data_IF_256437171386
#
_entry.id   IF_256437171386
#
_cell.length_a   1.000
_cell.length_b   1.000
_cell.length_c   1.000
_cell.angle_alpha   90.00
_cell.angle_beta   90.00
_cell.angle_gamma   90.00
#
_symmetry.space_group_name_H-M   'P 1'
#
loop_
_entity.id
_entity.type
_entity.pdbx_description
1 polymer ?
#
# COMPACT_ATOMS: atom_id res chain seq x y z
N UNK A 1 22.93 7.42 4.60
CA UNK A 1 21.52 7.15 3.76
C UNK A 1 20.77 5.69 4.80
N UNK A 2 19.97 6.53 5.34
CA UNK A 2 19.00 5.54 6.51
C UNK A 2 18.40 4.87 5.88
N UNK A 3 17.89 3.49 6.34
CA UNK A 3 16.75 2.73 5.85
C UNK A 3 15.21 3.42 5.95
N UNK A 4 15.46 4.46 6.75
CA UNK A 4 13.99 5.51 7.12
C UNK A 4 14.47 6.06 5.84
N UNK A 5 15.13 6.62 4.99
CA UNK A 5 15.31 7.30 3.98
C UNK A 5 14.85 6.53 2.88
N UNK A 6 15.16 5.36 2.80
CA UNK A 6 14.94 4.57 1.37
C UNK A 6 13.28 4.19 1.96
N UNK A 7 12.46 3.72 3.12
CA UNK A 7 11.10 4.19 3.48
C UNK A 7 11.17 5.11 2.77
N UNK A 8 11.21 6.40 3.17
CA UNK A 8 10.62 7.93 2.99
C UNK A 8 11.16 7.96 1.16
N UNK A 9 11.64 7.67 1.09
CA UNK A 9 11.97 7.39 -0.95
C UNK A 9 10.82 6.64 -1.86
N UNK A 10 10.10 5.36 -0.56
CA UNK A 10 9.26 4.94 -0.99
C UNK A 10 7.98 5.62 -1.29
N UNK A 11 7.78 6.63 -0.39
CA UNK A 11 6.50 7.24 0.01
C UNK A 11 6.66 8.36 -0.88
N UNK A 12 7.93 8.45 -2.09
CA UNK A 12 8.05 9.56 -2.74
C UNK A 12 7.57 9.91 -4.07
N UNK A 13 6.13 10.27 -4.47
CA UNK A 13 5.51 10.78 -5.37
C UNK A 13 6.48 11.95 -6.31
N UNK A 14 6.19 11.80 -7.89
CA UNK A 14 6.02 13.07 -7.83
C UNK A 14 4.98 13.96 -8.11
N UNK A 15 5.42 15.05 -7.58
CA UNK A 15 4.25 16.21 -7.40
C UNK A 15 3.84 16.13 -9.67
N UNK A 16 2.22 15.82 -9.90
CA UNK A 16 1.68 16.20 -11.04
C UNK A 16 2.03 17.73 -11.58
N UNK A 17 2.04 18.37 -10.85
CA UNK A 17 2.02 20.19 -10.73
C UNK A 17 3.26 20.76 -11.46
N UNK A 18 4.12 19.96 -10.65
CA UNK A 18 5.66 20.71 -10.33
C UNK A 18 7.21 19.82 -10.78
N UNK A 19 6.59 18.21 -10.85
CA UNK A 19 7.91 17.46 -11.10
C UNK A 19 8.52 17.67 -9.97
N UNK A 20 8.67 18.20 -8.89
CA UNK A 20 9.04 17.72 -7.29
C UNK A 20 8.69 16.62 -6.68
N UNK A 21 9.83 15.94 -6.17
CA UNK A 21 9.56 15.00 -5.03
C UNK A 21 8.77 15.21 -4.25
N UNK A 22 7.57 14.41 -3.80
CA UNK A 22 6.70 15.01 -2.72
C UNK A 22 6.13 13.34 -2.00
N UNK A 23 6.20 13.93 -0.59
CA UNK A 23 5.38 12.32 0.00
C UNK A 23 3.99 11.95 -0.73
N UNK A 24 3.85 10.78 -1.24
CA UNK A 24 2.45 10.29 -1.61
C UNK A 24 1.88 10.60 -0.44
N UNK A 25 2.37 10.73 0.92
CA UNK A 25 0.88 11.15 1.86
C UNK A 25 0.61 12.17 2.36
N UNK A 26 1.54 13.39 1.74
CA UNK A 26 1.27 14.68 1.60
C UNK A 26 -0.14 15.04 0.90
N UNK A 27 -1.18 15.80 2.02
CA UNK A 27 -2.31 16.43 0.61
C UNK A 27 -1.79 18.01 -0.33
N UNK A 28 -0.31 18.48 0.02
CA UNK A 28 -0.30 19.31 -0.29
C UNK A 28 1.19 19.05 -0.84
N UNK A 29 2.16 19.20 -2.61
CA UNK A 29 3.34 19.46 -2.84
C UNK A 29 3.92 20.73 -1.60
N UNK A 30 4.93 20.12 -0.86
CA UNK A 30 5.83 21.17 -0.03
C UNK A 30 6.68 22.08 -1.35
N UNK A 31 7.03 21.81 -2.65
CA UNK A 31 7.69 22.91 -3.34
C UNK A 31 6.38 23.78 -4.03
N UNK A 32 5.59 23.28 -4.89
CA UNK A 32 4.83 24.31 -4.93
C UNK A 32 2.79 24.89 -4.87
N UNK A 33 2.99 23.98 -3.45
CA UNK A 33 1.72 23.60 -2.46
C UNK A 33 0.37 23.16 -3.37
N UNK A 34 0.53 22.50 -4.64
CA UNK A 34 -0.49 22.22 -5.00
C UNK A 34 -1.13 20.70 -4.59
N UNK A 35 -2.43 20.60 -4.36
CA UNK A 35 -3.28 19.62 -3.66
C UNK A 35 -2.79 17.89 -4.44
N UNK A 36 -2.50 17.57 -3.34
CA UNK A 36 -2.10 15.83 -4.03
C UNK A 36 -3.15 14.90 -3.34
N UNK A 37 -4.18 15.17 -3.40
CA UNK A 37 -5.45 13.98 -2.83
C UNK A 37 -5.68 13.82 -1.62
N UNK A 38 -6.61 12.84 -0.99
CA UNK A 38 -6.83 12.01 0.36
C UNK A 38 -6.79 10.70 -0.35
N UNK A 39 -5.63 9.57 -0.19
CA UNK A 39 -5.28 8.80 0.14
C UNK A 39 -5.82 7.85 1.36
N UNK A 40 -7.11 7.51 1.43
CA UNK A 40 -7.51 6.99 2.89
C UNK A 40 -7.29 5.16 3.16
N UNK A 41 -6.39 4.52 2.79
CA UNK A 41 -6.00 3.36 3.47
C UNK A 41 -4.62 3.18 2.19
N UNK A 42 -3.99 1.91 2.62
CA UNK A 42 -2.92 1.74 4.18
C UNK A 42 -1.77 2.33 3.90
N UNK A 43 -1.40 3.57 4.37
CA UNK A 43 -0.55 4.55 4.15
C UNK A 43 0.60 4.32 5.14
N UNK A 44 1.68 3.82 5.19
CA UNK A 44 2.59 4.31 6.62
C UNK A 44 2.72 5.21 6.94
N UNK A 45 1.73 5.95 7.92
CA UNK A 45 1.99 7.42 8.28
C UNK A 45 3.23 7.68 9.03
N UNK A 46 3.92 8.72 8.77
CA UNK A 46 5.06 9.52 9.16
C UNK A 46 4.51 10.56 10.36
N UNK A 47 4.18 10.00 11.31
CA UNK A 47 4.38 11.67 12.00
C UNK A 47 5.49 12.67 11.94
N UNK A 48 4.98 13.63 12.14
CA UNK A 48 5.73 15.00 11.90
C UNK A 48 6.41 15.32 13.28
N UNK A 49 8.11 15.18 13.22
CA UNK A 49 8.76 15.01 14.68
C UNK A 49 8.93 16.42 15.40
N UNK A 50 7.89 16.97 16.02
CA UNK A 50 8.41 17.82 16.91
C UNK A 50 8.94 17.61 17.92
N UNK A 51 10.26 18.29 18.33
CA UNK A 51 11.18 17.76 19.55
C UNK A 51 11.07 16.51 20.06
N UNK A 52 12.39 15.54 19.68
CA UNK A 52 13.26 14.66 19.88
C UNK A 52 12.38 13.60 20.02
N UNK A 53 11.44 13.00 19.30
CA UNK A 53 11.05 12.04 19.14
C UNK A 53 11.39 10.88 18.09
N UNK A 54 11.96 9.95 17.54
CA UNK A 54 11.77 9.28 16.61
C UNK A 54 11.00 9.43 15.93
N UNK A 55 10.72 9.35 14.00
CA UNK A 55 9.46 9.03 13.42
C UNK A 55 8.87 7.64 13.48
N UNK A 56 7.69 7.57 14.26
CA UNK A 56 7.25 6.33 14.63
C UNK A 56 6.43 6.17 13.16
N UNK A 57 6.59 5.21 12.91
CA UNK A 57 5.69 4.03 11.93
C UNK A 57 4.67 3.88 11.85
N UNK A 58 3.05 4.22 11.96
CA UNK A 58 2.22 3.69 12.33
C UNK A 58 1.52 3.30 11.21
N UNK A 59 1.29 1.74 11.65
CA UNK A 59 0.79 0.66 10.64
C UNK A 59 -0.61 0.39 10.86
N UNK A 60 -1.46 0.88 9.85
CA UNK A 60 -2.87 0.43 10.01
C UNK A 60 -2.93 -1.48 10.20
N UNK A 61 -3.91 -1.82 11.58
CA UNK A 61 -3.98 -3.26 11.92
C UNK A 61 -4.88 -3.96 10.56
N UNK A 62 -4.63 -4.78 10.13
CA UNK A 62 -4.91 -5.99 8.85
C UNK A 62 -6.75 -6.00 9.30
N UNK A 63 -6.86 -5.83 10.47
CA UNK A 63 -8.55 -6.16 10.87
C UNK A 63 -9.15 -4.92 10.74
N UNK A 64 -8.53 -3.90 10.68
CA UNK A 64 -8.73 -2.67 10.20
C UNK A 64 -9.13 -1.51 9.03
N UNK A 65 -8.71 -3.00 8.13
CA UNK A 65 -8.44 -2.42 6.77
C UNK A 65 -10.20 -2.22 5.86
N UNK A 66 -10.42 -1.07 5.74
CA UNK A 66 -11.62 -0.67 4.97
C UNK A 66 -11.94 -1.35 3.76
N UNK A 67 -11.07 -1.83 2.93
CA UNK A 67 -11.34 -2.64 1.73
C UNK A 67 -11.76 -3.78 2.07
N UNK A 68 -10.83 -4.78 2.89
CA UNK A 68 -10.75 -5.86 3.29
C UNK A 68 -12.88 -5.98 3.61
N UNK A 69 -13.05 -4.85 4.70
CA UNK A 69 -14.71 -4.93 5.39
C UNK A 69 -15.25 -4.90 4.01
N UNK A 70 -15.37 -3.58 3.28
CA UNK A 70 -15.94 -3.21 2.35
C UNK A 70 -16.10 -4.90 1.45
N UNK A 71 -14.94 -5.47 1.11
CA UNK A 71 -15.46 -6.49 0.08
C UNK A 71 -16.27 -8.01 1.10
N UNK A 72 -16.11 -8.09 1.78
CA UNK A 72 -16.19 -9.13 2.90
C UNK A 72 -18.32 -8.92 2.80
N UNK A 73 -18.20 -7.37 3.32
CA UNK A 73 -19.49 -6.97 3.15
C UNK A 73 -20.26 -7.26 2.05
N UNK A 74 -19.80 -7.02 1.02
CA UNK A 74 -20.38 -7.22 -0.51
C UNK A 74 -21.14 -9.00 -1.00
N UNK A 75 -19.79 -9.50 -0.62
CA UNK A 75 -19.79 -11.33 -0.63
C UNK A 75 -20.83 -11.91 0.23
N UNK A 76 -20.83 -11.20 1.70
CA UNK A 76 -22.40 -11.39 2.20
C UNK A 76 -23.63 -11.26 1.62
N UNK A 77 -23.70 -9.82 0.96
CA UNK A 77 -25.04 -9.46 0.25
C UNK A 77 -25.01 -9.94 -0.54
N UNK A 78 -24.53 -10.34 -1.50
CA UNK A 78 -24.53 -11.09 -2.90
C UNK A 78 -24.87 -12.53 -2.59
N UNK A 79 -24.37 -13.10 -1.52
CA UNK A 79 -24.73 -14.45 -0.73
C UNK A 79 -26.01 -14.55 -0.15
N UNK A 80 -26.27 -13.75 0.55
CA UNK A 80 -28.06 -13.16 0.47
C UNK A 80 -28.83 -12.77 -0.39
N UNK A 81 -28.59 -12.69 -1.13
CA UNK A 81 -29.19 -12.79 -2.84
C UNK A 81 -29.78 -10.85 -3.35
N UNK A 82 -28.65 -10.56 -2.93
CA UNK A 82 -28.33 -8.99 -3.18
C UNK A 82 -27.81 -8.48 -4.87
N UNK A 83 -27.95 -7.30 -4.92
CA UNK A 83 -27.57 -7.30 -6.65
C UNK A 83 -26.19 -7.41 -7.41
N UNK A 84 -26.11 -7.97 -8.20
CA UNK A 84 -24.83 -8.48 -8.66
C UNK A 84 -24.15 -6.95 -9.09
N UNK A 85 -24.71 -6.15 -9.13
CA UNK A 85 -24.46 -4.79 -9.78
C UNK A 85 -23.63 -3.87 -8.38
N UNK A 86 -24.15 -4.34 -7.43
CA UNK A 86 -23.81 -3.39 -5.81
C UNK A 86 -22.20 -4.12 -5.77
N UNK A 87 -22.58 -5.47 -6.01
CA UNK A 87 -21.28 -6.61 -5.34
C UNK A 87 -20.11 -6.54 -6.62
N UNK A 88 -20.37 -6.28 -7.88
CA UNK A 88 -19.29 -5.91 -9.04
C UNK A 88 -18.61 -4.04 -8.58
N UNK A 89 -19.43 -3.12 -8.17
CA UNK A 89 -18.99 -1.52 -7.87
C UNK A 89 -17.83 -1.95 -6.79
N UNK A 90 -18.55 -2.81 -5.71
CA UNK A 90 -17.43 -2.77 -4.58
C UNK A 90 -16.03 -3.13 -5.07
N UNK A 91 -16.05 -4.37 -5.67
CA UNK A 91 -15.02 -4.89 -6.43
C UNK A 91 -14.27 -3.95 -7.33
N UNK A 92 -14.54 -3.26 -8.21
CA UNK A 92 -14.32 -2.19 -9.07
C UNK A 92 -13.70 -0.95 -8.62
N UNK A 93 -14.23 -0.56 -6.96
CA UNK A 93 -13.66 0.21 -6.94
C UNK A 93 -12.27 -0.07 -5.79
N UNK A 94 -12.34 -1.44 -5.30
CA UNK A 94 -11.18 -1.73 -4.33
C UNK A 94 -9.81 -1.70 -5.59
N UNK A 95 -10.20 -2.89 -6.58
CA UNK A 95 -9.30 -2.73 -8.00
C UNK A 95 -8.93 -1.62 -7.98
N UNK A 96 -9.34 -0.25 -8.74
CA UNK A 96 -8.71 0.92 -8.65
C UNK A 96 -7.76 0.92 -7.77
N UNK A 97 -7.91 0.96 -6.29
CA UNK A 97 -6.48 0.86 -5.43
C UNK A 97 -5.57 0.06 -5.48
N UNK A 98 -5.69 -1.37 -6.16
CA UNK A 98 -4.65 -2.12 -6.17
C UNK A 98 -3.68 -1.87 -7.45
N UNK A 99 -4.65 -1.83 -8.91
CA UNK A 99 -3.87 -1.26 -9.80
C UNK A 99 -3.27 -0.44 -9.52
N UNK A 100 -3.81 0.79 -9.09
CA UNK A 100 -2.90 2.40 -8.86
C UNK A 100 -1.12 1.72 -7.90
N UNK A 101 -1.45 0.92 -7.44
CA UNK A 101 -0.30 0.35 -6.45
C UNK A 101 0.42 -0.51 -7.46
N UNK A 102 0.06 -1.13 -8.14
CA UNK A 102 0.58 -1.97 -8.67
C UNK A 102 1.77 -1.29 -9.78
N UNK A 103 0.55 -0.36 -10.60
CA UNK A 103 1.30 0.81 -11.62
C UNK A 103 2.53 0.97 -11.32
N UNK A 104 2.26 1.53 -9.91
CA UNK A 104 3.37 2.41 -9.19
C UNK A 104 5.09 1.36 -8.79
N UNK A 105 4.57 0.20 -8.42
CA UNK A 105 5.26 -0.81 -8.43
C UNK A 105 6.38 -1.21 -9.55
N UNK A 106 5.42 -1.29 -10.29
CA UNK A 106 6.17 -1.74 -12.24
C UNK A 106 6.15 -0.84 -12.95
N UNK A 107 6.32 0.74 -12.36
CA UNK A 107 6.53 1.70 -13.44
C UNK A 107 8.16 1.92 -13.50
N UNK A 108 8.87 2.34 -14.53
CA UNK A 108 10.02 2.20 -15.21
C UNK A 108 10.81 3.40 -14.13
N UNK A 109 10.14 4.21 -13.60
CA UNK A 109 10.85 4.99 -12.66
C UNK A 109 10.88 4.27 -11.62
N UNK A 110 10.20 3.10 -10.40
CA UNK A 110 10.37 2.86 -9.74
C UNK A 110 11.26 1.26 -10.14
N UNK A 111 11.63 0.62 -11.20
CA UNK A 111 11.80 -0.02 -11.65
C UNK A 111 13.83 0.03 -11.29
N UNK A 112 14.14 1.69 -11.88
CA UNK A 112 15.04 2.17 -11.92
C UNK A 112 15.79 2.47 -10.35
N UNK A 113 15.06 3.04 -9.80
CA UNK A 113 15.42 3.12 -7.96
C UNK A 113 15.44 1.85 -7.24
N UNK A 114 14.79 0.97 -7.80
CA UNK A 114 15.16 -0.22 -7.14
C UNK A 114 16.55 -1.10 -7.72
N UNK A 115 16.60 -0.87 -9.11
CA UNK A 115 18.14 -1.60 -9.45
C UNK A 115 19.43 -0.84 -8.82
N UNK A 116 19.33 0.34 -8.90
CA UNK A 116 19.78 1.36 -7.85
C UNK A 116 20.29 0.68 -6.20
N UNK A 117 18.59 0.52 -6.19
CA UNK A 117 18.43 0.29 -4.01
C UNK A 117 19.36 -0.54 -3.34
N UNK A 118 19.86 -0.84 -2.50
CA UNK A 118 20.39 -2.02 -1.90
C UNK A 118 19.41 -3.13 -1.63
N UNK A 119 20.33 -4.40 -1.51
CA UNK A 119 19.62 -5.30 -2.11
C UNK A 119 18.55 -6.19 -1.10
N UNK A 120 18.21 -5.66 0.14
CA UNK A 120 17.56 -5.54 1.48
C UNK A 120 16.22 -4.80 1.03
N UNK A 121 16.25 -3.50 0.93
CA UNK A 121 15.13 -2.75 0.55
C UNK A 121 14.77 -3.39 -0.75
N UNK A 122 15.45 -3.30 -1.72
CA UNK A 122 15.12 -3.70 -3.17
C UNK A 122 14.64 -5.34 -3.00
N UNK A 123 14.59 -6.22 -1.97
CA UNK A 123 13.69 -7.38 -1.76
C UNK A 123 12.60 -6.87 -1.16
N UNK A 124 12.27 -6.01 -0.29
CA UNK A 124 10.71 -5.68 0.15
C UNK A 124 10.01 -5.53 -0.58
N UNK A 125 10.53 -4.27 -1.93
CA UNK A 125 9.54 -3.65 -2.80
C UNK A 125 9.17 -4.84 -3.47
N UNK A 126 10.27 -5.57 -4.18
CA UNK A 126 10.13 -6.57 -5.31
C UNK A 126 8.60 -7.98 -4.73
N UNK A 127 8.61 -8.21 -3.15
CA UNK A 127 7.77 -9.08 -2.40
C UNK A 127 6.29 -8.02 -2.11
N UNK A 128 6.16 -6.49 -1.84
CA UNK A 128 5.39 -5.66 -2.21
C UNK A 128 4.29 -5.89 -3.50
N UNK A 129 5.65 -5.62 -4.97
CA UNK A 129 4.74 -5.31 -5.30
C UNK A 129 4.46 -6.95 -5.80
N UNK A 130 4.87 -8.18 -5.29
CA UNK A 130 3.92 -9.88 -5.73
C UNK A 130 3.09 -9.55 -5.08
N UNK A 131 2.81 -9.24 -3.92
CA UNK A 131 1.82 -8.99 -2.91
C UNK A 131 0.22 -8.57 -3.75
N UNK A 132 0.85 -7.30 -4.37
CA UNK A 132 -0.13 -6.52 -4.89
C UNK A 132 -0.53 -6.86 -6.65
N UNK A 133 0.56 -7.88 -7.09
CA UNK A 133 0.16 -8.32 -8.06
C UNK A 133 -0.89 -9.65 -7.68
N UNK A 134 -0.89 -10.31 -6.71
CA UNK A 134 -1.83 -11.13 -6.43
C UNK A 134 -3.33 -10.77 -6.17
N UNK A 135 -3.42 -9.46 -5.10
CA UNK A 135 -4.03 -8.99 -4.37
C UNK A 135 -4.94 -9.06 -6.00
N UNK A 136 -4.23 -8.32 -7.35
CA UNK A 136 -4.85 -7.52 -8.47
C UNK A 136 -5.37 -8.52 -9.33
N UNK A 137 -5.17 -10.38 -8.98
CA UNK A 137 -5.55 -11.10 -9.90
C UNK A 137 -6.46 -11.61 -8.62
N UNK A 138 -7.05 -11.35 -7.21
CA UNK A 138 -7.97 -12.14 -6.61
C UNK A 138 -8.84 -11.28 -7.29
N UNK A 139 -8.62 -9.88 -7.50
CA UNK A 139 -9.78 -9.01 -7.59
C UNK A 139 -10.23 -9.55 -8.86
N UNK A 140 -9.57 -10.10 -10.26
CA UNK A 140 -9.83 -10.28 -11.24
C UNK A 140 -10.83 -11.66 -10.87
N UNK A 141 -10.47 -12.27 -10.27
CA UNK A 141 -11.33 -13.74 -10.06
C UNK A 141 -12.47 -13.25 -9.46
N UNK A 142 -12.96 -12.15 -8.53
CA UNK A 142 -14.08 -11.62 -8.17
C UNK A 142 -15.29 -10.94 -9.08
N UNK A 143 -14.66 -10.58 -10.13
CA UNK A 143 -15.57 -10.40 -11.53
C UNK A 143 -16.26 -10.61 -12.00
N UNK A 144 -16.38 -12.36 -11.84
CA UNK A 144 -16.95 -13.68 -11.45
C UNK A 144 -17.94 -13.98 -10.48
N UNK A 145 -18.96 -13.35 -10.21
CA UNK A 145 -19.82 -13.84 -8.89
C UNK A 145 -20.00 -14.90 -8.15
N UNK A 146 -19.86 -16.39 -9.67
CA UNK A 146 -19.67 -17.32 -8.82
C UNK A 146 -18.30 -17.54 -8.04
N UNK A 147 -17.14 -17.05 -8.13
CA UNK A 147 -15.84 -17.09 -7.59
C UNK A 147 -16.01 -15.91 -6.70
N UNK A 148 -16.74 -15.64 -5.94
CA UNK A 148 -16.67 -14.16 -5.07
C UNK A 148 -16.19 -14.57 -4.09
N UNK A 149 -16.38 -15.95 -2.78
CA UNK A 149 -15.84 -16.49 -1.93
C UNK A 149 -14.19 -16.69 -2.29
N UNK A 150 -14.08 -17.54 -3.07
CA UNK A 150 -12.95 -18.09 -3.35
C UNK A 150 -11.32 -16.47 -3.59
N UNK A 151 -12.07 -15.83 -4.59
CA UNK A 151 -11.81 -14.68 -4.88
C UNK A 151 -11.69 -13.64 -3.41
N UNK A 152 -12.20 -13.34 -2.22
CA UNK A 152 -12.18 -13.11 -1.22
C UNK A 152 -11.13 -13.65 -0.32
N UNK A 153 -11.10 -14.52 -0.32
CA UNK A 153 -10.05 -15.73 0.59
C UNK A 153 -8.54 -15.25 -0.12
N UNK A 154 -8.62 -15.62 -1.41
CA UNK A 154 -7.06 -15.42 -2.03
C UNK A 154 -6.92 -13.57 -1.40
N UNK A 155 -7.93 -12.95 -1.52
CA UNK A 155 -7.44 -11.28 -1.91
C UNK A 155 -7.50 -11.57 -0.23
N UNK A 156 -7.73 -11.86 0.73
CA UNK A 156 -7.11 -11.79 2.17
C UNK A 156 -5.99 -11.99 2.20
N UNK A 157 -5.65 -13.39 1.46
CA UNK A 157 -4.40 -13.93 1.48
C UNK A 157 -3.43 -12.93 1.51
N UNK A 158 -3.22 -12.25 0.12
CA UNK A 158 -2.69 -11.45 -0.30
C UNK A 158 -2.81 -10.07 0.58
N UNK A 159 -3.37 -9.65 1.48
CA UNK A 159 -3.57 -8.75 2.41
C UNK A 159 -2.46 -8.84 3.50
N UNK A 160 -2.78 -10.23 3.86
CA UNK A 160 -1.73 -10.59 5.36
C UNK A 160 -0.76 -11.17 4.62
N UNK A 161 -0.07 -11.20 3.29
CA UNK A 161 1.60 -11.18 2.88
C UNK A 161 1.78 -10.14 2.93
N UNK A 162 1.26 -8.48 2.36
CA UNK A 162 1.43 -7.11 2.93
C UNK A 162 2.17 -6.68 4.21
N UNK A 163 0.99 -6.93 5.55
CA UNK A 163 1.25 -6.91 6.89
C UNK A 163 2.35 -7.76 6.92
N UNK A 164 2.62 -8.81 6.60
CA UNK A 164 4.04 -9.55 7.17
C UNK A 164 5.11 -8.82 6.39
N UNK A 165 5.18 -8.59 5.11
CA UNK A 165 6.39 -7.83 4.85
C UNK A 165 6.48 -6.17 5.67
N UNK A 166 4.95 -5.58 5.60
CA UNK A 166 5.05 -4.14 6.73
C UNK A 166 5.77 -4.55 8.20
N UNK A 167 5.13 -5.82 8.96
CA UNK A 167 6.10 -5.97 10.60
C UNK A 167 7.43 -6.43 10.01
N UNK A 168 7.89 -6.94 9.14
CA UNK A 168 9.58 -7.62 8.87
C UNK A 168 10.16 -5.65 9.07
N UNK A 169 9.67 -4.59 7.58
CA UNK A 169 10.35 -3.85 7.77
C UNK A 169 10.44 -3.17 9.11
N UNK A 170 9.17 -2.89 9.67
CA UNK A 170 9.34 -1.92 10.91
C UNK A 170 10.19 -2.69 11.81
N UNK A 171 10.18 -3.84 12.09
CA UNK A 171 11.14 -4.70 12.82
C UNK A 171 12.66 -4.82 12.53
N UNK A 172 13.03 -4.18 11.02
CA UNK A 172 14.10 -4.37 10.89
C UNK A 172 14.83 -2.61 11.02
N UNK A 173 13.89 -1.69 10.70
CA UNK A 173 13.93 -0.50 10.64
C UNK A 173 14.28 -0.13 12.05
N UNK A 174 13.36 -0.53 13.01
CA UNK A 174 13.70 -0.19 14.72
C UNK A 174 14.82 -0.88 15.26
N UNK A 175 15.51 -1.95 14.46
CA UNK A 175 16.95 -2.63 15.00
C UNK A 175 17.89 -1.57 14.35
N UNK A 176 17.95 -1.25 13.27
CA UNK A 176 19.09 -0.22 12.98
C UNK A 176 18.92 1.22 13.38
N UNK A 177 17.81 1.46 14.16
CA UNK A 177 17.49 2.80 14.72
C UNK A 177 18.45 2.76 16.26
N UNK A 178 17.91 1.39 16.96
CA UNK A 178 18.98 1.11 18.14
C UNK A 178 19.82 0.67 18.02
N UNK A 179 20.88 0.09 17.11
CA UNK A 179 22.43 0.35 16.61
C UNK A 179 22.97 1.34 16.33
N UNK A 180 22.18 2.36 15.98
CA UNK A 180 23.15 3.51 15.34
C UNK A 180 22.84 4.58 16.70
N UNK A 181 22.56 3.98 17.67
CA UNK A 181 22.81 4.83 19.01
C UNK A 181 23.70 4.43 20.03
N UNK A 182 24.64 3.36 19.46
CA UNK A 182 25.76 2.87 20.29
C UNK A 182 27.09 2.90 20.21
#
# INVERSE_FOLDING_TARGET
MDFFDILGQMAQAECPSCGAATSSYSHSCENCGASLGESEDPSLNLRDSSAGSRAGLDKTEMHESKNLKKLKQAVADLRAGGAVEVYLAAVDEVAVMVESALELYTSPYMQERIANMEPGPAQIYKEMAKAAQELSSSLDHMENPDQAEAGLKRFEAGLWKVDAIQDRTIAKATQLADAGEA
#
